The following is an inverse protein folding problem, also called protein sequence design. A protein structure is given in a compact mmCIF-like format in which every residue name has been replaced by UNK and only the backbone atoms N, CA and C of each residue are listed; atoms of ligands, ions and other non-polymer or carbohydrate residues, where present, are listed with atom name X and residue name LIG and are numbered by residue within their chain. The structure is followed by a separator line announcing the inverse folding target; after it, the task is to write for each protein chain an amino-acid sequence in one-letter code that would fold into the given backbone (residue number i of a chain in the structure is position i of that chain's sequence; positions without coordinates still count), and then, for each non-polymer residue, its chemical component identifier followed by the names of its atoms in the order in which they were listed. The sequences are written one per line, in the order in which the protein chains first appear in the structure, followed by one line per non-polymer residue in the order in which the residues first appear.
data_IF_006067705701
#
_entry.id   IF_006067705701
#
_cell.length_a   1.000
_cell.length_b   1.000
_cell.length_c   1.000
_cell.angle_alpha   90.00
_cell.angle_beta   90.00
_cell.angle_gamma   90.00
#
_symmetry.space_group_name_H-M   'P 1'
#
loop_
_entity.id
_entity.type
_entity.pdbx_description
1 polymer ?
#
# COMPACT_ATOMS: atom_id res chain seq x y z
N UNK A 1 15.52 1.81 -12.04
CA UNK A 1 15.47 0.06 -12.15
C UNK A 1 15.09 -0.09 -11.12
N UNK A 2 14.45 -1.37 -11.05
CA UNK A 2 14.26 -1.87 -10.31
C UNK A 2 14.14 -3.49 -10.23
N UNK A 3 14.87 -4.52 -9.52
CA UNK A 3 14.83 -5.78 -9.49
C UNK A 3 15.39 -6.74 -8.47
N UNK A 4 15.00 -7.99 -8.55
CA UNK A 4 15.67 -8.69 -8.10
C UNK A 4 17.34 -8.98 -8.84
N UNK A 5 18.48 -8.99 -7.83
CA UNK A 5 19.94 -9.59 -8.42
C UNK A 5 19.87 -10.97 -8.68
N UNK A 6 20.24 -11.43 -9.84
CA UNK A 6 20.43 -12.75 -10.36
C UNK A 6 22.01 -13.22 -10.42
N UNK A 7 22.91 -12.13 -10.71
CA UNK A 7 24.26 -12.37 -10.81
C UNK A 7 24.91 -10.89 -10.77
N UNK A 8 26.48 -11.22 -9.81
CA UNK A 8 27.16 -10.17 -9.67
C UNK A 8 28.59 -10.65 -10.11
N UNK A 9 28.79 -9.76 -11.12
CA UNK A 9 30.14 -9.89 -12.26
C UNK A 9 30.92 -8.66 -11.88
N UNK A 10 32.12 -8.85 -12.73
CA UNK A 10 33.47 -7.85 -12.17
C UNK A 10 32.69 -6.91 -12.30
N UNK A 11 32.64 -6.50 -13.63
CA UNK A 11 31.86 -4.92 -14.14
C UNK A 11 30.43 -4.59 -14.18
N UNK A 12 29.72 -5.53 -14.59
CA UNK A 12 27.93 -5.53 -14.65
C UNK A 12 27.76 -6.53 -13.28
N UNK A 13 26.64 -5.94 -12.71
CA UNK A 13 24.72 -6.89 -12.04
C UNK A 13 23.85 -7.19 -12.78
N UNK A 14 23.50 -8.03 -12.71
CA UNK A 14 22.25 -8.62 -13.75
C UNK A 14 21.32 -8.68 -12.68
N UNK A 15 19.95 -8.47 -13.20
CA UNK A 15 18.97 -8.52 -12.31
C UNK A 15 17.52 -8.91 -13.33
N UNK A 16 16.90 -9.26 -12.85
CA UNK A 16 15.51 -9.61 -13.14
C UNK A 16 14.43 -8.69 -12.59
N UNK A 17 14.22 -7.70 -14.05
CA UNK A 17 13.58 -6.85 -13.76
C UNK A 17 12.15 -6.82 -13.13
N UNK A 18 11.97 -5.95 -12.28
CA UNK A 18 10.61 -5.71 -11.66
C UNK A 18 9.63 -4.63 -12.08
N UNK A 19 8.40 -4.44 -12.46
CA UNK A 19 7.39 -3.38 -12.60
C UNK A 19 7.50 -2.70 -14.31
N UNK A 20 7.61 -1.82 -14.32
CA UNK A 20 7.79 -0.62 -15.54
C UNK A 20 5.95 -1.47 -16.35
N UNK A 21 5.99 -1.47 -17.53
CA UNK A 21 4.32 -2.54 -17.92
C UNK A 21 3.57 -3.14 -17.16
N UNK A 22 4.50 -4.13 -16.07
CA UNK A 22 4.00 -4.90 -15.22
C UNK A 22 3.36 -3.91 -13.68
N UNK A 23 2.07 -4.05 -13.63
CA UNK A 23 1.62 -3.62 -11.95
C UNK A 23 1.82 -4.42 -10.63
N UNK A 24 2.38 -3.36 -9.91
CA UNK A 24 3.22 -3.81 -8.44
C UNK A 24 4.27 -4.33 -8.57
N UNK A 25 4.79 -5.03 -7.50
CA UNK A 25 6.20 -5.65 -8.00
C UNK A 25 6.42 -7.54 -8.56
N UNK A 26 5.52 -7.28 -9.60
CA UNK A 26 6.05 -8.28 -10.67
C UNK A 26 7.01 -8.14 -11.31
N UNK A 27 7.74 -9.49 -11.40
CA UNK A 27 8.31 -9.74 -13.05
C UNK A 27 7.68 -9.66 -14.01
N UNK A 28 8.51 -8.25 -15.34
CA UNK A 28 8.03 -7.77 -16.64
C UNK A 28 8.68 -8.94 -17.57
N UNK A 29 9.59 -9.78 -17.18
CA UNK A 29 10.20 -11.16 -17.81
C UNK A 29 11.60 -10.27 -18.52
N UNK A 30 12.16 -8.80 -18.41
CA UNK A 30 13.33 -8.38 -18.85
C UNK A 30 14.31 -9.04 -18.12
N UNK A 31 15.40 -9.30 -18.78
CA UNK A 31 16.67 -8.97 -17.71
C UNK A 31 17.75 -8.42 -18.03
N UNK A 32 18.23 -7.06 -17.12
CA UNK A 32 18.96 -6.05 -17.25
C UNK A 32 20.27 -5.97 -16.38
N UNK A 33 21.44 -5.38 -17.71
CA UNK A 33 22.52 -6.00 -16.88
C UNK A 33 22.72 -4.28 -17.00
N UNK A 34 23.29 -4.03 -15.52
CA UNK A 34 23.38 -2.60 -15.49
C UNK A 34 25.56 -2.50 -14.95
N UNK A 35 25.77 -1.18 -15.30
CA UNK A 35 27.57 -0.98 -14.41
C UNK A 35 27.51 -1.24 -13.66
N UNK A 36 28.74 -1.74 -12.43
CA UNK A 36 28.62 -1.68 -11.48
C UNK A 36 29.04 -0.26 -11.21
N UNK A 37 29.50 0.57 -11.58
CA UNK A 37 30.14 2.00 -11.54
C UNK A 37 29.00 2.93 -11.26
N UNK A 38 27.51 1.88 -10.80
CA UNK A 38 25.76 2.89 -11.42
C UNK A 38 26.52 3.10 -9.73
N UNK A 39 26.55 2.24 -8.53
CA UNK A 39 26.88 2.52 -7.03
C UNK A 39 27.41 3.54 -6.90
N UNK A 40 28.27 4.51 -7.37
CA UNK A 40 28.77 5.68 -7.22
C UNK A 40 28.54 6.71 -7.73
N UNK A 41 27.42 6.53 -8.17
CA UNK A 41 26.91 7.71 -9.08
C UNK A 41 25.89 8.13 -8.40
N UNK A 42 25.04 7.25 -7.51
CA UNK A 42 23.98 7.48 -7.07
C UNK A 42 23.59 6.95 -5.85
N UNK A 43 21.86 6.87 -5.34
CA UNK A 43 21.51 6.23 -4.22
C UNK A 43 21.26 5.09 -4.70
N UNK A 44 21.27 3.54 -4.15
CA UNK A 44 21.40 2.32 -4.21
C UNK A 44 20.09 2.07 -3.62
N UNK A 45 19.08 1.52 -3.37
CA UNK A 45 17.98 1.26 -2.14
C UNK A 45 17.95 -0.31 -2.54
N UNK A 46 18.48 -0.74 -1.44
CA UNK A 46 18.30 -2.17 -1.48
C UNK A 46 17.20 -2.61 0.17
N UNK A 47 16.32 -3.31 -0.60
CA UNK A 47 15.07 -3.98 0.37
C UNK A 47 15.56 -5.36 1.29
N UNK A 48 16.79 -5.89 0.94
CA UNK A 48 16.80 -7.68 1.21
C UNK A 48 18.07 -7.62 2.40
N UNK A 49 19.04 -6.47 2.67
CA UNK A 49 20.40 -6.48 3.39
C UNK A 49 19.96 -6.89 4.68
N UNK A 50 19.48 -5.74 5.74
CA UNK A 50 19.34 -6.06 6.97
C UNK A 50 18.29 -5.87 7.55
N UNK A 51 17.26 -5.43 7.00
CA UNK A 51 15.72 -5.29 7.44
C UNK A 51 15.05 -6.05 6.62
N UNK A 52 14.63 -6.98 5.79
CA UNK A 52 14.01 -8.07 5.19
C UNK A 52 12.64 -8.06 4.58
N UNK A 53 11.91 -6.94 5.67
CA UNK A 53 10.61 -6.13 5.74
C UNK A 53 10.56 -4.74 4.77
N UNK A 54 9.45 -4.22 4.24
CA UNK A 54 9.31 -3.44 3.75
C UNK A 54 7.83 -3.23 4.99
N UNK A 55 7.57 -1.39 4.88
CA UNK A 55 6.30 -0.93 5.40
C UNK A 55 5.50 -0.71 4.59
N UNK A 56 4.13 -1.23 4.45
CA UNK A 56 3.33 -1.32 3.48
C UNK A 56 1.90 -0.52 3.89
N UNK A 57 0.69 0.15 3.51
CA UNK A 57 0.16 0.83 3.40
C UNK A 57 -1.34 0.32 2.64
N UNK A 58 -2.34 0.12 3.43
CA UNK A 58 -3.91 -0.40 2.63
C UNK A 58 -4.78 1.82 3.26
N UNK A 59 -5.04 2.26 1.84
CA UNK A 59 -6.17 3.05 2.66
C UNK A 59 -7.51 2.26 1.87
N UNK A 60 -8.53 2.77 2.75
CA UNK A 60 -9.85 1.94 2.97
C UNK A 60 -10.74 3.26 3.09
N UNK A 61 -11.16 3.90 2.07
CA UNK A 61 -12.57 5.41 2.30
C UNK A 61 -13.78 4.34 2.77
N UNK A 62 -14.08 4.61 3.37
CA UNK A 62 -15.57 4.71 3.91
C UNK A 62 -16.56 5.85 4.14
N UNK A 63 -17.83 5.93 3.79
CA UNK A 63 -18.64 6.43 3.52
C UNK A 63 -19.15 7.07 4.34
N UNK A 64 -19.54 8.46 5.19
CA UNK A 64 -20.00 8.70 6.19
C UNK A 64 -21.36 8.61 6.78
N UNK A 65 -21.27 7.77 7.83
CA UNK A 65 -22.69 7.16 8.57
C UNK A 65 -22.61 5.77 8.38
N UNK A 66 -21.29 5.46 8.18
CA UNK A 66 -21.16 4.01 8.19
C UNK A 66 -20.29 3.27 9.59
N UNK A 67 -20.58 2.54 10.18
CA UNK A 67 -19.72 2.00 11.87
C UNK A 67 -18.66 2.07 11.84
N UNK A 68 -18.18 3.21 12.14
CA UNK A 68 -16.34 3.50 12.50
C UNK A 68 -15.56 2.18 13.38
N UNK A 69 -16.37 2.01 14.06
CA UNK A 69 -16.20 1.06 15.11
C UNK A 69 -15.88 -0.34 14.86
N UNK A 70 -17.04 -0.60 14.20
CA UNK A 70 -17.06 -2.34 13.04
C UNK A 70 -16.01 -2.34 12.34
N UNK A 71 -15.58 -0.88 11.22
CA UNK A 71 -14.61 -0.86 9.96
C UNK A 71 -13.44 -1.16 10.72
N UNK A 72 -13.10 -0.66 11.85
CA UNK A 72 -11.56 -0.44 12.40
C UNK A 72 -11.98 -2.21 13.62
N UNK A 73 -12.52 -2.73 13.45
CA UNK A 73 -12.68 -4.31 13.57
C UNK A 73 -12.05 -5.03 13.36
N UNK A 74 -13.07 -4.57 12.24
CA UNK A 74 -12.84 -5.30 10.81
C UNK A 74 -11.26 -5.68 10.13
N UNK A 75 -10.92 -4.67 10.08
CA UNK A 75 -9.44 -4.12 9.18
C UNK A 75 -8.23 -4.60 10.65
N UNK A 76 -8.58 -4.56 12.04
CA UNK A 76 -7.88 -5.37 12.68
C UNK A 76 -7.83 -6.72 12.54
N UNK A 77 -8.30 -7.40 12.41
CA UNK A 77 -9.20 -8.67 12.78
C UNK A 77 -8.39 -9.73 11.31
N UNK A 78 -8.27 -8.98 10.13
CA UNK A 78 -8.06 -8.86 8.78
C UNK A 78 -6.55 -8.92 8.79
N UNK A 79 -6.24 -7.85 9.27
CA UNK A 79 -4.70 -7.23 9.67
C UNK A 79 -3.83 -8.66 10.35
N UNK A 80 -4.61 -9.26 11.54
CA UNK A 80 -4.05 -10.43 12.46
C UNK A 80 -4.04 -11.82 12.23
N UNK A 81 -5.30 -12.11 10.83
CA UNK A 81 -5.06 -13.17 10.07
C UNK A 81 -3.87 -13.51 9.19
N UNK A 82 -3.72 -12.24 8.55
CA UNK A 82 -2.32 -12.30 7.52
C UNK A 82 -0.83 -11.70 8.03
N UNK A 83 -1.00 -11.13 8.85
CA UNK A 83 0.18 -9.92 9.37
C UNK A 83 1.01 -10.97 10.65
N UNK A 84 -0.11 -11.77 11.46
CA UNK A 84 0.36 -11.74 13.12
C UNK A 84 2.20 -13.01 12.64
N UNK A 85 2.17 -13.34 11.72
CA UNK A 85 3.82 -14.50 11.61
C UNK A 85 5.00 -13.44 11.19
N UNK A 86 4.67 -12.42 10.60
CA UNK A 86 5.73 -11.48 10.19
C UNK A 86 6.33 -10.43 11.89
N UNK A 87 4.91 -10.59 12.52
CA UNK A 87 5.16 -9.42 13.50
C UNK A 87 6.32 -9.73 14.64
N UNK A 88 6.35 -10.78 14.83
CA UNK A 88 7.84 -11.72 15.92
C UNK A 88 9.31 -11.18 15.27
N UNK A 89 9.32 -11.86 13.83
CA UNK A 89 10.17 -12.12 13.26
C UNK A 89 10.86 -10.54 13.01
N UNK A 90 9.79 -9.82 12.37
CA UNK A 90 10.16 -8.42 12.39
C UNK A 90 10.62 -7.30 13.76
N UNK A 91 9.63 -7.95 14.66
CA UNK A 91 10.28 -7.21 15.82
C UNK A 91 12.09 -7.64 16.35
N UNK A 92 12.55 -8.68 16.22
CA UNK A 92 13.87 -8.95 16.18
C UNK A 92 14.82 -8.58 15.37
N UNK A 93 14.48 -9.06 14.32
CA UNK A 93 14.97 -7.80 13.05
C UNK A 93 15.48 -6.67 13.44
N UNK A 94 14.07 -5.41 13.48
CA UNK A 94 13.93 -4.36 13.81
C UNK A 94 14.85 -3.87 15.12
N UNK A 95 14.86 -4.73 16.31
CA UNK A 95 15.69 -4.39 17.45
C UNK A 95 17.12 -4.84 17.13
N UNK A 96 17.62 -5.54 16.39
CA UNK A 96 19.36 -5.68 15.60
C UNK A 96 19.36 -4.09 14.88
N UNK A 97 18.59 -3.98 14.12
CA UNK A 97 18.66 -2.42 13.60
C UNK A 97 19.03 -1.30 14.11
N UNK A 98 17.73 -1.22 15.04
CA UNK A 98 18.26 -0.15 15.86
C UNK A 98 19.73 -0.31 16.77
N UNK A 99 19.99 -0.87 16.91
CA UNK A 99 20.97 -1.16 17.48
C UNK A 99 22.37 -1.07 16.87
N UNK A 100 22.39 -1.31 15.61
CA UNK A 100 23.17 -1.18 14.63
C UNK A 100 23.56 0.25 14.04
N UNK A 101 22.47 0.77 13.61
CA UNK A 101 22.36 1.69 13.44
C UNK A 101 21.75 3.08 14.06
N UNK A 102 21.87 2.74 15.98
CA UNK A 102 21.31 4.20 16.47
C UNK A 102 20.78 4.91 16.15
N UNK A 103 19.15 4.24 15.01
CA UNK A 103 17.93 4.64 14.59
C UNK A 103 17.08 4.93 15.69
N UNK A 104 15.83 5.34 15.25
CA UNK A 104 14.67 5.38 16.64
C UNK A 104 14.18 4.01 16.31
N UNK A 105 13.33 3.74 17.64
CA UNK A 105 12.45 2.59 18.03
C UNK A 105 11.11 2.91 17.37
N UNK A 106 11.21 2.09 16.09
CA UNK A 106 9.43 2.46 15.18
C UNK A 106 8.51 1.31 15.19
N UNK A 107 7.12 1.56 15.46
CA UNK A 107 6.14 0.16 16.01
C UNK A 107 6.33 -0.36 14.72
N UNK A 108 6.67 -1.79 14.74
CA UNK A 108 6.60 -2.94 13.22
C UNK A 108 5.06 -3.58 13.72
N UNK A 109 4.43 -3.32 15.06
CA UNK A 109 3.43 -4.00 14.53
C UNK A 109 2.20 -3.11 13.90
N UNK A 110 1.06 -3.69 13.32
CA UNK A 110 0.07 -3.16 12.56
C UNK A 110 -0.39 -2.18 12.93
N UNK A 111 -0.94 -0.85 12.51
CA UNK A 111 -1.31 0.03 12.97
C UNK A 111 -2.51 0.45 12.28
N UNK A 112 -3.53 1.71 12.74
CA UNK A 112 -4.82 1.77 12.12
C UNK A 112 -4.99 3.40 12.69
N UNK A 113 -5.16 4.12 11.32
CA UNK A 113 -5.55 5.56 12.05
C UNK A 113 -6.75 5.72 10.71
N UNK A 114 -6.52 6.83 11.30
CA UNK A 114 -8.32 7.77 10.35
C UNK A 114 -7.78 9.06 9.92
N UNK A 115 -8.68 9.54 9.16
CA UNK A 115 -8.27 10.57 8.44
C UNK A 115 -10.18 11.03 7.89
N UNK A 116 -10.35 12.49 8.34
CA UNK A 116 -11.41 12.73 7.69
C UNK A 116 -11.08 13.64 6.87
N UNK A 117 -11.90 13.31 5.23
CA UNK A 117 -11.81 13.90 4.12
C UNK A 117 -13.43 14.46 4.01
N UNK A 118 -13.27 15.43 2.95
CA UNK A 118 -14.64 16.44 2.64
C UNK A 118 -15.46 15.13 2.25
N UNK A 119 -15.08 14.39 1.35
CA UNK A 119 -15.84 13.47 0.82
C UNK A 119 -16.60 11.75 1.29
N UNK A 120 -15.03 11.61 2.48
CA UNK A 120 -15.09 10.23 3.16
C UNK A 120 -14.43 10.52 4.31
N UNK A 121 -14.35 8.67 5.05
CA UNK A 121 -13.76 8.85 6.25
C UNK A 121 -12.21 7.64 5.49
N UNK A 122 -11.06 8.00 5.82
CA UNK A 122 -10.34 7.55 5.21
C UNK A 122 -9.38 6.64 6.34
N UNK A 123 -9.25 5.35 6.28
CA UNK A 123 -8.97 4.11 7.53
C UNK A 123 -7.63 4.25 6.96
N UNK A 124 -6.55 4.03 7.04
CA UNK A 124 -5.10 3.58 6.52
C UNK A 124 -4.40 3.05 7.65
N UNK A 125 -4.62 1.50 7.36
CA UNK A 125 -3.34 0.08 7.56
C UNK A 125 -2.52 0.65 7.53
N UNK A 126 -0.91 0.76 8.37
CA UNK A 126 0.16 0.60 8.18
C UNK A 126 0.60 -0.75 8.71
N UNK A 127 1.67 -1.21 8.17
CA UNK A 127 2.22 -3.06 8.41
C UNK A 127 3.24 -2.92 7.89
N UNK A 128 3.88 -4.07 8.55
CA UNK A 128 4.99 -4.64 8.13
C UNK A 128 5.02 -6.07 7.31
N UNK A 129 5.25 -6.23 6.02
CA UNK A 129 5.54 -7.35 5.36
C UNK A 129 6.80 -7.78 4.69
N UNK A 130 7.07 -9.21 4.48
CA UNK A 130 7.60 -9.66 3.41
C UNK A 130 8.23 -9.09 2.41
N UNK A 131 9.11 -8.34 1.91
CA UNK A 131 9.05 -7.17 0.69
C UNK A 131 8.34 -8.11 -0.73
N UNK A 132 8.71 -9.62 -0.94
CA UNK A 132 8.55 -10.24 -1.99
C UNK A 132 7.18 -11.17 -1.61
N UNK A 133 6.74 -10.76 -0.31
CA UNK A 133 5.07 -11.24 -0.24
C UNK A 133 4.10 -10.04 -0.02
N UNK A 134 4.72 -8.66 -0.27
CA UNK A 134 3.93 -7.66 -0.25
C UNK A 134 2.46 -7.52 -1.17
N UNK A 135 2.57 -7.84 -2.60
CA UNK A 135 1.36 -8.01 -3.01
C UNK A 135 0.21 -9.26 -2.78
N UNK A 136 1.24 -9.61 -2.51
CA UNK A 136 0.04 -11.17 -2.48
C UNK A 136 -1.05 -11.09 -0.56
N UNK A 137 -0.21 -10.34 0.15
CA UNK A 137 -0.48 -10.47 1.63
C UNK A 137 -1.90 -9.33 1.40
N UNK A 138 -1.03 -8.24 0.61
CA UNK A 138 -2.36 -6.75 0.25
C UNK A 138 -3.22 -7.59 -0.27
N UNK A 139 -3.17 -7.91 -0.98
CA UNK A 139 -4.42 -8.99 -1.82
C UNK A 139 -5.16 -9.50 -1.05
N UNK A 140 -4.48 -10.80 -0.33
CA UNK A 140 -5.68 -11.53 0.50
C UNK A 140 -6.00 -10.56 1.62
N UNK A 141 -5.33 -9.69 2.46
CA UNK A 141 -6.42 -8.43 2.96
C UNK A 141 -7.58 -7.90 2.38
N UNK A 142 -7.21 -7.13 1.49
CA UNK A 142 -7.89 -6.80 0.77
C UNK A 142 -9.38 -7.59 0.28
N UNK A 143 -9.13 -8.79 -0.30
CA UNK A 143 -10.33 -9.60 -0.14
C UNK A 143 -10.80 -10.01 1.30
N UNK A 144 -10.02 -10.23 2.05
CA UNK A 144 -10.94 -10.84 3.55
C UNK A 144 -11.51 -9.45 4.26
N UNK A 145 -11.13 -8.37 3.89
CA UNK A 145 -12.13 -6.58 4.15
C UNK A 145 -13.35 -6.62 3.51
N UNK A 146 -13.03 -6.99 2.36
CA UNK A 146 -14.20 -7.17 1.15
C UNK A 146 -15.41 -8.31 1.84
N UNK A 147 -14.88 -9.16 2.53
CA UNK A 147 -16.02 -10.20 2.53
C UNK A 147 -16.42 -10.03 3.85
N UNK A 148 -15.79 -9.44 4.80
CA UNK A 148 -16.55 -9.01 6.11
C UNK A 148 -17.34 -7.84 5.60
N UNK A 149 -17.34 -7.15 5.42
CA UNK A 149 -17.57 -5.90 4.55
C UNK A 149 -19.33 -6.40 4.50
N UNK A 150 -19.13 -6.96 3.34
CA UNK A 150 -20.24 -7.61 2.67
C UNK A 150 -21.30 -8.41 3.66
N UNK A 151 -20.84 -8.96 4.96
CA UNK A 151 -21.25 -9.39 5.46
C UNK A 151 -22.04 -8.48 6.77
N UNK A 152 -21.77 -7.24 6.62
CA UNK A 152 -22.21 -6.26 7.96
C UNK A 152 -23.89 -5.49 7.49
N UNK A 153 -24.44 -6.37 5.88
CA UNK A 153 -25.77 -5.77 5.27
C UNK A 153 -26.01 -4.67 5.09
N UNK A 154 -24.71 -3.49 4.84
CA UNK A 154 -24.63 -2.34 4.74
C UNK A 154 -24.56 -1.27 5.95
N UNK A 155 -24.17 -1.89 7.10
CA UNK A 155 -23.51 -1.05 7.98
C UNK A 155 -22.08 -0.50 7.69
N UNK A 156 -20.88 -0.43 6.82
CA UNK A 156 -19.84 -0.19 6.15
C UNK A 156 -20.21 -0.39 5.04
N UNK A 157 -20.56 0.77 4.44
CA UNK A 157 -20.34 1.27 2.77
C UNK A 157 -18.69 1.65 2.67
N UNK A 158 -18.65 1.61 1.59
CA UNK A 158 -16.88 1.96 0.54
C UNK A 158 -17.52 3.62 0.08
N UNK A 159 -16.37 4.06 0.26
CA UNK A 159 -17.12 5.38 -0.11
C UNK A 159 -16.51 5.49 -1.96
N UNK A 160 -16.78 6.41 -2.61
CA UNK A 160 -16.63 6.63 -3.73
C UNK A 160 -16.73 8.48 -4.10
N UNK A 161 -15.68 9.16 -5.14
CA UNK A 161 -15.77 10.57 -4.86
C UNK A 161 -17.08 11.10 -5.31
N UNK A 162 -17.56 11.70 -4.56
CA UNK A 162 -18.92 12.72 -4.44
C UNK A 162 -18.81 14.10 -5.02
N UNK A 163 -19.64 14.31 -5.94
CA UNK A 163 -19.45 16.05 -5.77
C UNK A 163 -20.64 16.38 -6.13
N UNK A 164 -20.77 17.75 -5.29
CA UNK A 164 -21.78 18.70 -5.17
C UNK A 164 -21.77 19.35 -5.93
N UNK A 165 -23.19 19.68 -6.14
CA UNK A 165 -23.45 20.68 -7.17
C UNK A 165 -24.22 21.80 -6.72
N UNK A 166 -23.95 22.65 -5.99
CA UNK A 166 -23.91 24.08 -4.95
C UNK A 166 -24.45 24.66 -6.25
N UNK A 167 -24.99 25.19 -7.24
CA UNK A 167 -25.96 25.52 -8.02
C UNK A 167 -26.23 25.92 -9.52
N UNK A 168 -27.19 25.62 -10.60
CA UNK A 168 -26.82 25.91 -11.54
C UNK A 168 -27.30 27.36 -12.06
N UNK A 169 -26.52 27.89 -12.83
CA UNK A 169 -27.09 29.44 -12.82
C UNK A 169 -28.67 29.08 -13.69
N UNK A 170 -28.95 30.11 -13.78
CA UNK A 170 -30.58 30.00 -14.75
C UNK A 170 -29.81 29.87 -16.39
N UNK A 171 -30.00 29.12 -16.86
CA UNK A 171 -29.82 29.50 -18.48
C UNK A 171 -31.53 29.63 -19.39
N UNK A 172 -31.14 31.13 -19.58
CA UNK A 172 -32.09 31.70 -20.43
C UNK A 172 -31.91 30.85 -21.97
N UNK A 173 -33.29 30.39 -22.31
CA UNK A 173 -33.28 29.65 -23.61
C UNK A 173 -34.23 31.20 -24.20
N UNK A 174 -33.71 31.49 -25.16
CA UNK A 174 -34.81 32.25 -26.75
C UNK A 174 -34.61 31.28 -27.53
N UNK A 175 -36.09 30.84 -27.54
CA UNK A 175 -36.83 29.88 -28.96
C UNK A 175 -37.10 31.13 -30.22
N UNK A 176 -36.01 30.86 -31.33
CA UNK A 176 -36.31 31.75 -32.46
C UNK A 176 -36.97 30.62 -33.29
N UNK A 177 -38.64 31.08 -33.40
CA UNK A 177 -39.31 30.48 -34.31
C UNK A 177 -38.71 31.83 -35.56
N UNK A 178 -37.82 30.68 -36.35
CA UNK A 178 -37.77 30.83 -38.11
C UNK A 178 -39.54 30.64 -38.51
N UNK A 179 -39.40 31.44 -39.15
CA UNK A 179 -41.24 31.23 -40.48
C UNK A 179 -40.11 31.00 -41.34
#
# INVERSE_FOLDING_TARGET
IKGDVIDIGITKTTLMEIGDWVSSDNYNGRIVKISNSFVFKGAVHNYSTDFPFVWDEINLPIKYGSDVTLTNKIIQESANIYLSKYSDFAKEHWKLMVNKYLIEDAIVESTITLKLTDNWIEFNLRYVVDYKKRRVTKNAIFTNILDEIDKTKGKIVLASATFEVVGIPPVNVEISNKK
#
